data_IF_813710704973
#
_entry.id   IF_813710704973
#
_cell.length_a   1.000
_cell.length_b   1.000
_cell.length_c   1.000
_cell.angle_alpha   90.00
_cell.angle_beta   90.00
_cell.angle_gamma   90.00
#
_symmetry.space_group_name_H-M   'P 1'
#
loop_
_entity.id
_entity.type
_entity.pdbx_description
1 polymer ?
#
# COMPACT_ATOMS: atom_id res chain seq x y z
N UNK A 1 -6.75 13.71 24.08
CA UNK A 1 -7.35 12.24 23.66
C UNK A 1 -6.92 12.05 21.72
N UNK A 2 -6.09 11.66 21.79
CA UNK A 2 -4.72 11.23 20.61
C UNK A 2 -6.24 10.21 20.19
N UNK A 3 -6.52 10.63 18.87
CA UNK A 3 -7.71 9.81 17.98
C UNK A 3 -7.07 8.66 17.33
N UNK A 4 -6.73 7.94 17.89
CA UNK A 4 -6.53 6.28 17.43
C UNK A 4 -7.17 5.68 16.16
N UNK A 5 -6.33 6.27 14.90
CA UNK A 5 -6.68 5.88 13.48
C UNK A 5 -6.44 4.42 13.53
N UNK A 6 -8.18 3.67 13.59
CA UNK A 6 -7.48 2.28 12.82
C UNK A 6 -7.15 2.29 11.43
N UNK A 7 -6.06 1.73 11.29
CA UNK A 7 -5.48 1.69 9.54
C UNK A 7 -5.25 -0.17 9.67
N UNK A 8 -6.17 -0.68 8.06
CA UNK A 8 -5.85 -1.67 7.90
C UNK A 8 -4.88 -1.59 6.40
N UNK A 9 -4.20 -2.75 6.28
CA UNK A 9 -3.07 -3.04 5.26
C UNK A 9 -3.08 -3.79 4.62
N UNK A 10 -3.12 -4.74 3.13
CA UNK A 10 -3.20 -5.95 2.65
C UNK A 10 -3.46 -6.07 1.27
N UNK A 11 -4.10 -6.50 0.35
CA UNK A 11 -4.21 -6.62 -1.13
C UNK A 11 -5.52 -6.82 -1.57
N UNK A 12 -5.95 -6.30 -2.31
CA UNK A 12 -7.50 -6.80 -3.28
C UNK A 12 -7.16 -6.86 -5.08
N UNK A 13 -8.22 -7.42 -5.56
CA UNK A 13 -7.81 -7.55 -6.60
C UNK A 13 -8.68 -6.31 -7.45
N UNK A 14 -8.11 -5.78 -8.79
CA UNK A 14 -8.58 -4.84 -9.08
C UNK A 14 -9.14 -5.41 -10.56
N UNK A 15 -10.04 -4.64 -11.28
CA UNK A 15 -10.90 -5.24 -12.63
C UNK A 15 -10.13 -5.66 -13.67
N UNK A 16 -8.87 -5.37 -13.72
CA UNK A 16 -7.99 -6.53 -14.51
C UNK A 16 -7.42 -7.92 -13.97
N UNK A 17 -8.07 -7.72 -12.85
CA UNK A 17 -7.59 -9.45 -12.47
C UNK A 17 -6.13 -9.10 -11.68
N UNK A 18 -5.40 -8.15 -11.57
CA UNK A 18 -4.18 -7.77 -10.42
C UNK A 18 -4.39 -7.53 -9.46
N UNK A 19 -3.50 -8.37 -8.21
CA UNK A 19 -3.39 -7.73 -7.02
C UNK A 19 -2.58 -6.36 -7.06
N UNK A 20 -3.41 -5.14 -5.74
CA UNK A 20 -3.03 -4.29 -5.43
C UNK A 20 -2.52 -4.50 -3.75
N UNK A 21 -1.61 -3.74 -3.70
CA UNK A 21 -1.72 -3.39 -2.02
C UNK A 21 -2.63 -1.82 -1.71
N UNK A 22 -3.58 -2.59 -0.55
CA UNK A 22 -4.14 -1.26 -0.14
C UNK A 22 -4.40 -0.89 1.05
N UNK A 23 -4.69 0.41 1.35
CA UNK A 23 -4.73 0.73 2.64
C UNK A 23 -5.95 1.10 3.02
N UNK A 24 -6.62 0.60 4.00
CA UNK A 24 -8.20 1.30 4.62
C UNK A 24 -8.06 2.06 6.09
N UNK A 25 -8.92 3.22 5.94
CA UNK A 25 -8.51 4.08 7.31
C UNK A 25 -10.10 4.35 8.37
N UNK A 26 -10.02 4.00 9.23
CA UNK A 26 -11.30 3.86 9.94
C UNK A 26 -12.48 3.55 9.23
N UNK A 27 -12.10 2.26 8.66
CA UNK A 27 -13.27 1.47 7.87
C UNK A 27 -13.64 2.41 6.64
N UNK A 28 -13.07 2.93 6.25
CA UNK A 28 -13.41 3.55 4.79
C UNK A 28 -12.55 2.84 3.71
N UNK A 29 -13.16 3.63 2.58
CA UNK A 29 -12.65 2.73 1.71
C UNK A 29 -11.82 2.37 0.71
N UNK A 30 -11.37 0.80 0.40
CA UNK A 30 -10.00 0.91 0.50
C UNK A 30 -8.96 2.04 -0.95
N UNK A 31 -8.35 2.15 -0.12
CA UNK A 31 -7.51 3.07 -1.14
C UNK A 31 -5.91 2.18 -1.92
N UNK A 32 -5.97 2.24 -3.11
CA UNK A 32 -5.10 1.66 -3.94
C UNK A 32 -3.82 2.58 -3.98
N UNK A 33 -2.72 1.64 -3.23
CA UNK A 33 -1.45 2.20 -2.73
C UNK A 33 -0.57 2.73 -4.02
N UNK A 34 -0.71 2.31 -5.37
CA UNK A 34 -0.10 2.30 -6.60
C UNK A 34 -1.03 3.79 -6.88
N UNK A 35 -1.79 4.29 -6.03
CA UNK A 35 -2.17 5.58 -6.74
C UNK A 35 -1.91 6.69 -5.75
N UNK A 36 -0.98 6.46 -4.96
CA UNK A 36 -0.50 6.95 -3.84
C UNK A 36 1.18 7.89 -3.83
N UNK A 37 2.00 6.53 -4.80
CA UNK A 37 3.09 6.83 -4.97
C UNK A 37 3.53 7.44 -6.73
N UNK A 38 4.64 7.84 -6.54
CA UNK A 38 5.28 8.61 -7.75
C UNK A 38 4.67 8.03 -9.28
N UNK A 39 3.63 8.80 -10.15
CA UNK A 39 3.54 7.97 -11.35
C UNK A 39 4.91 7.64 -12.06
N UNK A 40 4.68 6.92 -12.96
CA UNK A 40 6.38 6.13 -13.48
C UNK A 40 7.24 6.09 -12.57
N UNK A 41 7.21 5.55 -11.96
CA UNK A 41 8.06 4.72 -10.16
C UNK A 41 8.52 3.31 -10.86
N UNK A 42 7.76 2.86 -11.79
CA UNK A 42 8.18 1.16 -11.96
C UNK A 42 7.77 -0.01 -11.65
N UNK A 43 7.42 0.93 -10.28
CA UNK A 43 6.42 -0.11 -9.49
C UNK A 43 4.98 -0.57 -9.54
N UNK A 44 4.52 -1.68 -9.14
CA UNK A 44 3.34 -1.97 -9.37
C UNK A 44 3.31 -2.98 -7.84
N UNK A 45 2.83 -2.41 -6.58
CA UNK A 45 2.19 -2.68 -5.19
C UNK A 45 1.75 -3.79 -5.43
N UNK A 46 1.84 -5.12 -4.78
CA UNK A 46 1.52 -5.95 -5.07
C UNK A 46 0.15 -6.12 -3.33
N UNK A 47 1.49 -6.19 -2.58
CA UNK A 47 0.67 -6.86 -1.04
C UNK A 47 1.38 -5.40 -0.21
N UNK A 48 0.85 -5.29 0.62
CA UNK A 48 1.34 -4.87 2.07
C UNK A 48 0.89 -5.79 3.06
N UNK A 49 1.83 -6.18 3.43
CA UNK A 49 1.55 -7.09 4.96
C UNK A 49 2.04 -6.48 6.33
N UNK A 50 2.16 -5.10 6.46
CA UNK A 50 2.44 -4.90 8.04
C UNK A 50 2.19 -3.08 7.51
N UNK A 51 1.64 -2.37 8.23
CA UNK A 51 1.63 -0.78 8.64
C UNK A 51 2.19 -0.76 10.19
N UNK A 52 3.25 0.39 10.62
CA UNK A 52 3.25 0.64 11.91
C UNK A 52 2.85 2.01 12.28
N UNK A 53 2.83 2.70 13.82
CA UNK A 53 2.49 3.32 13.77
C UNK A 53 2.57 4.71 13.52
N UNK A 54 4.40 4.92 12.83
CA UNK A 54 4.75 6.11 12.20
C UNK A 54 3.89 5.77 10.77
N UNK A 55 3.18 4.56 10.62
CA UNK A 55 2.56 5.22 9.35
C UNK A 55 2.58 4.76 7.88
N UNK A 56 4.21 3.54 8.10
CA UNK A 56 5.11 3.05 7.04
C UNK A 56 4.35 1.77 6.78
N UNK A 57 4.26 1.55 5.71
CA UNK A 57 3.64 0.45 4.68
C UNK A 57 4.67 -0.62 4.51
N UNK A 58 4.95 -1.88 5.04
CA UNK A 58 6.19 -2.87 4.41
C UNK A 58 5.58 -4.18 3.38
N UNK A 59 5.86 -4.33 2.44
CA UNK A 59 5.20 -5.67 1.71
C UNK A 59 6.45 -5.84 0.57
N UNK A 60 5.54 -6.20 -0.89
CA UNK A 60 5.95 -7.03 -1.86
C UNK A 60 5.10 -6.57 -3.01
N UNK A 61 6.32 -6.34 -4.11
CA UNK A 61 5.34 -5.54 -4.96
C UNK A 61 6.35 -6.28 -6.88
N UNK A 62 6.46 -5.71 -7.58
CA UNK A 62 6.67 -5.79 -9.03
C UNK A 62 7.99 -4.22 -9.35
N UNK A 63 9.10 -4.58 -9.78
CA UNK A 63 9.77 -3.09 -10.25
C UNK A 63 10.79 -4.52 -11.02
N UNK A 64 10.85 -3.66 -12.34
CA UNK A 64 11.41 -4.47 -13.88
C UNK A 64 11.35 -5.80 -13.83
N UNK A 65 9.94 -6.18 -13.69
CA UNK A 65 9.37 -7.72 -13.60
C UNK A 65 9.75 -8.38 -12.83
N UNK A 66 10.33 -7.84 -11.80
CA UNK A 66 10.65 -8.58 -10.19
C UNK A 66 10.12 -8.53 -9.09
N UNK A 67 10.19 -9.58 -8.64
CA UNK A 67 9.50 -9.81 -7.14
C UNK A 67 10.33 -8.56 -5.61
N UNK A 68 10.17 -7.92 -5.33
CA UNK A 68 10.42 -7.15 -4.64
C UNK A 68 10.56 -6.77 -2.93
N UNK A 69 10.60 -6.63 -2.39
CA UNK A 69 10.29 -5.99 -1.40
C UNK A 69 10.24 -4.57 -0.81
N UNK A 70 9.38 -3.54 -0.92
CA UNK A 70 9.17 -2.08 -0.62
C UNK A 70 8.43 -2.05 0.86
N UNK A 71 9.54 -0.60 0.97
CA UNK A 71 9.14 0.35 2.42
C UNK A 71 8.54 1.53 1.62
N UNK A 72 6.99 1.89 1.80
CA UNK A 72 6.37 3.15 2.21
C UNK A 72 6.72 4.19 3.34
N UNK A 73 7.11 5.42 2.95
CA UNK A 73 7.28 6.33 3.95
C UNK A 73 6.00 7.53 3.42
N UNK A 74 5.37 7.75 4.67
CA UNK A 74 4.57 9.36 4.69
C UNK A 74 5.24 10.07 3.77
N UNK A 75 5.11 10.79 2.53
CA UNK A 75 5.53 12.19 2.65
C UNK A 75 5.51 13.49 3.87
N UNK A 76 5.99 13.94 3.91
CA UNK A 76 5.69 15.44 4.74
C UNK A 76 4.81 15.81 4.82
#
# INVERSE_FOLDING_TARGET
MTSKHIRVVGYGTTKANVYHAFISTNGARMKDLNKLIPAGSGWILAEANGINDSGQIAGYGIIQGQSHAFLLTPAP
#
